data_IF_393771098777
#
_entry.id   IF_393771098777
#
_cell.length_a   1.000
_cell.length_b   1.000
_cell.length_c   1.000
_cell.angle_alpha   90.00
_cell.angle_beta   90.00
_cell.angle_gamma   90.00
#
_symmetry.space_group_name_H-M   'P 1'
#
loop_
_entity.id
_entity.type
_entity.pdbx_description
1 polymer ?
#
# COMPACT_ATOMS: atom_id res chain seq x y z
N UNK A 1 -12.83 3.36 -7.79
CA UNK A 1 -12.54 4.56 -6.82
C UNK A 1 -13.45 4.47 -5.78
N UNK A 2 -13.47 4.61 -4.66
CA UNK A 2 -15.13 4.87 -3.77
C UNK A 2 -13.91 5.94 -2.70
N UNK A 3 -14.88 7.36 -2.26
CA UNK A 3 -14.18 8.20 -1.78
C UNK A 3 -15.36 9.06 -0.74
N UNK A 4 -14.86 9.60 0.23
CA UNK A 4 -15.23 9.89 1.43
C UNK A 4 -16.31 11.53 0.76
N UNK A 5 -17.43 12.00 1.52
CA UNK A 5 -18.18 13.00 0.88
C UNK A 5 -17.63 14.22 1.15
N UNK A 6 -16.81 14.43 2.05
CA UNK A 6 -16.34 15.77 2.76
C UNK A 6 -14.64 15.95 2.23
N UNK A 7 -15.13 17.37 0.76
CA UNK A 7 -13.75 18.04 0.78
C UNK A 7 -13.52 18.88 0.83
N UNK A 8 -12.09 19.44 1.28
CA UNK A 8 -11.80 20.41 1.37
C UNK A 8 -10.39 20.90 0.93
N UNK A 9 -9.78 21.49 0.14
CA UNK A 9 -8.54 21.58 -0.79
C UNK A 9 -7.11 21.74 0.11
N UNK A 10 -7.53 21.74 1.42
CA UNK A 10 -5.97 21.60 2.68
C UNK A 10 -6.28 19.67 3.12
N UNK A 11 -7.65 19.05 2.52
CA UNK A 11 -7.23 17.74 3.36
C UNK A 11 -6.06 16.80 3.08
N UNK A 12 -5.36 16.33 4.76
CA UNK A 12 -5.02 14.88 4.74
C UNK A 12 -5.32 13.98 3.38
N UNK A 13 -4.78 13.13 2.74
CA UNK A 13 -5.74 12.14 2.05
C UNK A 13 -4.94 10.71 2.71
N UNK A 14 -5.91 9.59 2.74
CA UNK A 14 -5.73 8.55 2.44
C UNK A 14 -6.33 7.54 1.74
N UNK A 15 -5.09 7.17 1.25
CA UNK A 15 -5.88 6.13 -0.02
C UNK A 15 -5.56 4.51 0.37
N UNK A 16 -6.37 4.04 0.05
CA UNK A 16 -6.48 2.55 0.80
C UNK A 16 -6.41 1.49 -0.46
N UNK A 17 -5.47 -0.12 0.23
CA UNK A 17 -5.29 -0.48 -1.05
C UNK A 17 -5.50 -1.91 -0.33
N UNK A 18 -6.53 -2.46 -0.70
CA UNK A 18 -7.07 -3.72 -0.02
C UNK A 18 -6.14 -5.02 0.05
N UNK A 19 -6.75 -6.13 0.28
CA UNK A 19 -5.74 -7.26 0.10
C UNK A 19 -6.17 -8.20 -0.95
N UNK A 20 -5.31 -9.63 -1.35
CA UNK A 20 -5.67 -10.77 -2.10
C UNK A 20 -7.22 -11.28 -2.13
N UNK A 21 -7.58 -10.93 -3.25
CA UNK A 21 -8.88 -11.45 -3.00
C UNK A 21 -10.61 -10.62 -2.23
N UNK A 22 -9.72 -9.62 -2.42
CA UNK A 22 -11.09 -8.50 -1.66
C UNK A 22 -11.41 -7.22 -2.91
N UNK A 23 -11.91 -6.23 -1.85
CA UNK A 23 -12.41 -5.21 -2.78
C UNK A 23 -12.20 -3.50 -2.38
N UNK A 24 -12.51 -2.97 -2.87
CA UNK A 24 -12.55 -1.41 -2.56
C UNK A 24 -13.47 -0.69 -1.23
N UNK A 25 -14.43 -1.82 -1.34
CA UNK A 25 -15.36 -1.81 -0.41
C UNK A 25 -15.00 -2.21 0.94
N UNK A 26 -14.10 -3.40 1.28
CA UNK A 26 -13.67 -3.75 2.23
C UNK A 26 -12.92 -2.99 3.36
N UNK A 27 -11.91 -2.11 3.20
CA UNK A 27 -11.00 -1.15 4.34
C UNK A 27 -11.90 -0.10 3.90
N UNK A 28 -12.73 0.95 3.15
CA UNK A 28 -13.63 1.64 3.00
C UNK A 28 -14.64 1.49 3.85
N UNK A 29 -14.95 0.40 4.45
CA UNK A 29 -15.73 0.12 5.75
C UNK A 29 -16.06 0.87 7.28
N UNK A 30 -14.14 1.06 7.02
CA UNK A 30 -13.49 1.84 8.19
C UNK A 30 -13.54 3.19 8.02
N UNK A 31 -13.57 3.73 7.00
CA UNK A 31 -13.49 5.10 6.54
C UNK A 31 -14.47 6.26 7.38
N UNK A 32 -15.84 5.54 7.88
CA UNK A 32 -16.48 6.09 9.04
C UNK A 32 -16.19 5.88 10.39
N UNK A 33 -14.94 5.26 10.67
CA UNK A 33 -14.21 5.62 12.21
C UNK A 33 -12.85 6.43 12.19
N UNK A 34 -12.57 7.11 10.74
CA UNK A 34 -11.76 7.97 10.74
C UNK A 34 -11.82 9.89 10.87
N UNK A 35 -10.95 10.09 10.79
CA UNK A 35 -11.05 11.34 11.19
C UNK A 35 -11.66 12.21 9.88
N UNK A 36 -13.40 13.53 10.45
CA UNK A 36 -13.78 13.30 9.16
C UNK A 36 -12.83 14.66 8.13
N UNK A 37 -12.00 15.25 8.78
CA UNK A 37 -11.18 15.66 7.99
C UNK A 37 -10.13 15.49 7.37
N UNK A 38 -10.30 13.85 6.97
CA UNK A 38 -9.21 13.15 5.76
C UNK A 38 -10.02 12.89 5.06
N UNK A 39 -9.83 13.23 3.39
CA UNK A 39 -10.31 12.74 2.38
C UNK A 39 -9.72 11.26 1.96
N UNK A 40 -10.55 10.61 2.20
CA UNK A 40 -10.80 8.66 2.19
C UNK A 40 -10.82 7.91 0.65
N UNK A 41 -9.54 7.90 0.28
CA UNK A 41 -10.30 6.67 -1.09
C UNK A 41 -9.47 5.81 -0.81
N UNK A 42 -10.33 4.95 -1.46
CA UNK A 42 -10.26 3.44 -1.94
C UNK A 42 -10.27 2.83 -3.15
N UNK A 43 -8.82 2.13 -3.60
CA UNK A 43 -8.74 2.03 -4.88
C UNK A 43 -8.71 0.49 -5.29
N UNK A 44 -9.50 -0.11 -6.26
CA UNK A 44 -9.45 -1.07 -6.65
C UNK A 44 -8.48 -1.39 -7.51
N UNK A 45 -8.10 -2.91 -6.93
CA UNK A 45 -6.85 -3.64 -7.70
C UNK A 45 -7.68 -3.81 -9.25
N UNK A 46 -6.50 -3.78 -9.84
CA UNK A 46 -6.82 -4.21 -11.62
C UNK A 46 -7.74 -5.42 -12.08
N UNK A 47 -6.92 -6.35 -11.18
CA UNK A 47 -7.37 -7.93 -11.63
C UNK A 47 -8.31 -8.74 -11.40
N UNK A 48 -9.26 -8.86 -11.60
CA UNK A 48 -10.34 -9.53 -11.32
C UNK A 48 -10.39 -11.32 -10.98
N UNK A 49 -10.66 -11.88 -9.92
CA UNK A 49 -10.35 -12.92 -9.66
C UNK A 49 -11.75 -13.82 -10.06
N UNK A 50 -12.99 -12.96 -9.02
CA UNK A 50 -14.44 -13.83 -9.53
C UNK A 50 -15.07 -12.97 -8.82
N UNK A 51 -16.16 -12.73 -8.68
CA UNK A 51 -17.04 -11.48 -8.50
C UNK A 51 -17.14 -10.76 -7.28
N UNK A 52 -16.82 -9.68 -7.52
CA UNK A 52 -16.19 -8.41 -5.91
C UNK A 52 -14.46 -8.87 -5.84
N UNK A 53 -14.05 -10.04 -6.18
CA UNK A 53 -12.89 -10.36 -5.50
C UNK A 53 -12.08 -9.88 -6.82
N UNK A 54 -10.79 -9.37 -5.97
CA UNK A 54 -9.27 -8.67 -6.56
C UNK A 54 -8.09 -8.53 -6.25
N UNK A 55 -7.45 -8.75 -7.08
CA UNK A 55 -5.41 -8.50 -6.83
C UNK A 55 -4.61 -7.56 -7.28
N UNK A 56 -3.83 -7.26 -6.71
CA UNK A 56 -2.71 -6.18 -7.27
C UNK A 56 -1.63 -6.83 -8.60
N UNK A 57 -2.14 -8.49 -8.05
CA UNK A 57 -0.92 -9.58 -9.04
C UNK A 57 -1.32 -10.75 -8.46
N UNK A 58 -1.43 -11.64 -9.52
CA UNK A 58 -1.49 -13.06 -9.23
C UNK A 58 -0.62 -14.09 -8.26
N UNK A 59 -1.30 -15.04 -7.46
CA UNK A 59 -0.15 -15.70 -6.59
C UNK A 59 -0.19 -17.05 -7.46
N UNK A 60 1.18 -18.02 -7.35
CA UNK A 60 1.20 -19.17 -7.88
C UNK A 60 1.60 -20.00 -6.79
N UNK A 61 1.81 -21.40 -6.70
CA UNK A 61 2.48 -22.47 -6.34
C UNK A 61 4.17 -22.35 -7.14
N UNK A 62 4.82 -22.48 -6.68
CA UNK A 62 6.08 -22.95 -6.77
C UNK A 62 6.19 -24.57 -6.35
N UNK A 63 7.57 -25.04 -7.10
CA UNK A 63 7.76 -26.61 -6.68
C UNK A 63 7.88 -27.12 -5.03
N UNK A 64 8.07 -26.22 -4.28
CA UNK A 64 8.23 -26.30 -3.23
C UNK A 64 6.96 -26.22 -2.40
N UNK A 65 5.90 -25.65 -3.22
CA UNK A 65 4.42 -25.09 -2.47
C UNK A 65 4.54 -23.69 -1.89
N UNK A 66 5.67 -23.03 -2.38
CA UNK A 66 5.24 -21.45 -1.94
C UNK A 66 4.66 -20.97 -2.68
N UNK A 67 4.04 -20.06 -2.36
CA UNK A 67 3.17 -18.82 -2.77
C UNK A 67 4.51 -17.75 -3.57
N UNK A 68 3.97 -17.81 -4.81
CA UNK A 68 5.17 -16.23 -5.83
C UNK A 68 4.18 -15.55 -6.23
N UNK A 69 4.49 -14.42 -6.55
CA UNK A 69 4.01 -13.26 -6.33
C UNK A 69 4.31 -13.15 -8.59
N UNK A 70 3.34 -12.60 -9.21
CA UNK A 70 3.69 -12.71 -10.60
C UNK A 70 4.11 -11.10 -10.32
N UNK A 71 5.83 -11.21 -10.58
CA UNK A 71 6.76 -9.72 -10.49
C UNK A 71 6.26 -9.11 -11.83
N UNK A 72 5.83 -9.33 -13.07
CA UNK A 72 5.77 -8.42 -14.20
C UNK A 72 4.18 -7.77 -13.98
N UNK A 73 3.28 -8.65 -13.22
CA UNK A 73 1.70 -7.90 -13.22
C UNK A 73 1.61 -7.21 -11.69
N UNK A 74 2.91 -7.17 -10.81
CA UNK A 74 3.09 -6.83 -9.67
C UNK A 74 3.92 -5.17 -10.18
N UNK A 75 4.80 -4.59 -10.75
CA UNK A 75 5.66 -3.96 -11.37
C UNK A 75 4.42 -3.19 -12.11
N UNK A 76 3.80 -3.42 -12.77
CA UNK A 76 2.75 -3.13 -14.12
C UNK A 76 1.54 -2.37 -12.89
N UNK A 77 0.79 -2.74 -12.21
CA UNK A 77 0.27 -2.82 -10.87
C UNK A 77 0.77 -1.31 -10.24
N UNK A 78 2.21 -1.41 -10.15
CA UNK A 78 2.92 -0.54 -9.11
C UNK A 78 2.84 1.05 -10.01
N UNK A 79 3.25 0.63 -10.96
CA UNK A 79 3.52 1.73 -12.32
C UNK A 79 2.21 2.60 -12.33
N UNK A 80 0.74 2.10 -12.94
CA UNK A 80 0.29 2.14 -13.32
C UNK A 80 -0.51 3.17 -12.23
N UNK A 81 -1.04 2.59 -10.37
CA UNK A 81 -1.28 3.28 -9.26
C UNK A 81 -0.20 4.46 -9.20
N UNK A 82 1.13 4.43 -9.52
CA UNK A 82 1.73 5.71 -9.11
C UNK A 82 1.15 6.81 -10.08
N UNK A 83 1.25 6.56 -11.46
CA UNK A 83 0.52 7.28 -12.50
C UNK A 83 -0.94 7.72 -12.38
N UNK A 84 -1.71 6.57 -11.99
CA UNK A 84 -3.22 7.30 -11.59
C UNK A 84 -3.30 8.17 -10.60
N UNK A 85 -2.85 8.05 -9.25
CA UNK A 85 -2.49 8.88 -8.13
C UNK A 85 -1.60 10.62 -8.51
N UNK A 86 -0.26 10.29 -8.78
CA UNK A 86 -0.12 11.42 -9.16
C UNK A 86 -0.19 12.27 -10.35
N UNK A 87 -1.14 11.90 -11.54
CA UNK A 87 -1.43 12.75 -12.87
C UNK A 87 -3.04 12.38 -12.98
N UNK A 88 -3.79 11.62 -12.33
CA UNK A 88 -5.00 11.86 -12.59
C UNK A 88 -6.12 12.34 -11.38
N UNK A 89 -5.56 11.58 -10.26
CA UNK A 89 -6.60 11.43 -9.28
C UNK A 89 -6.13 12.98 -8.05
N UNK A 90 -4.57 13.31 -8.44
CA UNK A 90 -4.31 14.49 -7.65
C UNK A 90 -4.82 15.27 -7.93
N UNK A 91 -4.91 15.60 -9.63
CA UNK A 91 -5.09 16.61 -10.19
C UNK A 91 -6.35 17.01 -10.47
N UNK A 92 -7.55 15.86 -10.11
CA UNK A 92 -8.62 16.03 -10.16
C UNK A 92 -9.73 16.25 -8.85
N UNK A 93 -9.11 15.84 -7.69
CA UNK A 93 -9.42 16.19 -6.43
C UNK A 93 -8.55 16.88 -5.65
N UNK A 94 -7.90 17.61 -6.41
CA UNK A 94 -6.79 19.00 -6.07
C UNK A 94 -6.24 18.72 -4.79
N UNK A 95 -5.47 17.71 -4.09
CA UNK A 95 -4.80 17.47 -3.29
C UNK A 95 -2.78 17.16 -3.24
N UNK A 96 -2.45 17.80 -2.59
CA UNK A 96 -1.13 17.47 -2.26
C UNK A 96 -0.59 16.19 -1.74
N UNK A 97 0.50 15.67 -2.46
CA UNK A 97 1.10 14.01 -2.50
C UNK A 97 1.93 14.11 -1.11
N UNK A 98 2.21 15.13 -0.88
CA UNK A 98 3.04 15.77 0.71
C UNK A 98 1.85 15.32 1.66
N UNK A 99 0.61 15.13 1.82
CA UNK A 99 -0.75 15.22 2.85
C UNK A 99 -1.17 13.67 2.20
N UNK A 100 -0.38 12.85 1.40
CA UNK A 100 -1.10 11.40 1.19
C UNK A 100 -0.22 10.70 2.59
N UNK A 101 -1.39 9.91 2.94
CA UNK A 101 -1.28 8.72 3.42
C UNK A 101 -1.04 7.09 2.88
N UNK A 102 -0.70 6.60 2.84
CA UNK A 102 -0.75 5.33 2.05
C UNK A 102 -1.27 4.06 3.63
N UNK A 103 -2.64 3.77 3.08
CA UNK A 103 -3.32 2.42 4.22
C UNK A 103 -3.03 1.65 3.16
N UNK A 104 -2.28 -0.19 3.69
CA UNK A 104 -2.76 -1.26 2.63
C UNK A 104 -3.25 -2.35 3.85
N UNK A 105 -3.37 -3.18 3.47
CA UNK A 105 -3.76 -5.03 4.24
C UNK A 105 -3.31 -5.95 3.41
N UNK A 106 -2.75 -6.92 4.01
CA UNK A 106 -1.72 -7.95 3.27
C UNK A 106 -0.99 -7.16 2.38
N UNK A 107 -1.70 -7.90 1.10
CA UNK A 107 -0.93 -7.29 -0.86
C UNK A 107 -1.25 -6.07 -0.89
N UNK A 108 -2.31 -5.26 -0.09
CA UNK A 108 -2.35 -4.04 -0.44
C UNK A 108 -1.24 -3.33 0.83
N UNK A 109 -0.64 -3.63 1.78
CA UNK A 109 0.37 -3.39 2.41
C UNK A 109 1.66 -3.38 1.75
N UNK A 110 2.09 -4.58 0.79
CA UNK A 110 3.32 -4.50 0.08
C UNK A 110 3.03 -3.50 -0.95
N UNK A 111 2.04 -3.19 -1.50
CA UNK A 111 2.08 -1.90 -2.46
C UNK A 111 1.81 -0.64 -1.89
N UNK A 112 1.71 -0.26 -0.52
CA UNK A 112 1.64 0.72 0.27
C UNK A 112 3.06 0.98 0.23
N UNK A 113 4.12 -0.17 0.76
CA UNK A 113 5.06 -0.07 0.78
C UNK A 113 6.37 0.30 -0.22
N UNK A 114 5.72 -0.58 -1.66
CA UNK A 114 6.40 -0.46 -2.56
C UNK A 114 6.31 1.43 -3.16
N UNK A 115 5.09 1.27 -3.29
CA UNK A 115 4.58 3.10 -3.80
C UNK A 115 5.70 3.69 -2.82
N UNK A 116 6.01 4.09 -1.09
CA UNK A 116 6.31 4.64 -0.88
C UNK A 116 8.05 4.97 -0.94
N UNK A 117 8.38 3.54 -0.70
CA UNK A 117 10.24 3.40 -1.26
C UNK A 117 10.74 3.73 -2.93
N UNK A 118 9.70 2.83 -3.67
CA UNK A 118 10.35 3.64 -5.51
C UNK A 118 10.14 5.10 -5.74
N UNK A 119 8.82 5.64 -5.28
CA UNK A 119 8.64 6.91 -5.62
C UNK A 119 8.71 7.76 -4.42
N UNK A 120 9.61 8.38 -3.10
CA UNK A 120 9.86 8.24 -2.36
C UNK A 120 9.71 10.03 -2.31
N UNK A 121 9.86 10.81 -3.43
CA UNK A 121 9.21 12.27 -3.37
C UNK A 121 7.83 12.12 -2.97
N UNK A 122 6.97 11.59 -3.91
CA UNK A 122 5.37 11.31 -3.64
C UNK A 122 4.84 11.03 -2.95
N UNK A 123 5.25 9.72 -1.55
CA UNK A 123 4.63 8.84 -0.88
C UNK A 123 5.32 8.82 0.69
N UNK A 124 5.70 9.59 1.63
CA UNK A 124 6.22 9.47 2.67
C UNK A 124 6.04 8.42 4.36
N UNK A 125 4.38 8.29 4.19
CA UNK A 125 3.64 7.88 5.06
C UNK A 125 2.88 7.07 4.50
N UNK A 126 3.35 5.76 5.38
CA UNK A 126 2.36 4.38 4.96
C UNK A 126 2.08 3.76 6.11
N UNK A 127 0.80 3.41 5.76
CA UNK A 127 0.03 2.06 7.39
C UNK A 127 0.19 1.12 6.73
N UNK A 128 0.94 -0.08 7.13
CA UNK A 128 1.20 -1.14 6.50
C UNK A 128 0.33 -2.39 7.77
N UNK A 129 -0.27 -3.08 7.35
CA UNK A 129 -1.54 -3.90 8.17
C UNK A 129 -1.18 -5.14 7.52
N UNK A 130 -0.85 -6.78 8.56
CA UNK A 130 -0.43 -8.17 8.28
C UNK A 130 0.14 -8.01 6.34
N UNK A 131 0.86 -7.05 6.32
CA UNK A 131 2.12 -7.75 5.35
C UNK A 131 3.70 -7.76 5.23
N UNK A 132 4.31 -7.67 4.26
CA UNK A 132 5.57 -7.38 4.27
C UNK A 132 6.35 -6.69 3.31
N UNK A 133 7.38 -6.67 3.14
CA UNK A 133 8.17 -5.93 2.32
C UNK A 133 8.27 -6.89 0.80
N UNK A 134 7.50 -6.28 -0.06
CA UNK A 134 7.94 -7.36 -1.37
C UNK A 134 9.02 -6.92 -2.48
N UNK A 135 10.58 -7.37 -1.63
CA UNK A 135 11.67 -6.93 -2.17
C UNK A 135 12.23 -7.23 -3.56
N UNK A 136 10.89 -8.36 -4.54
CA UNK A 136 11.06 -8.77 -5.95
C UNK A 136 10.66 -7.13 -6.46
N UNK A 137 9.85 -6.42 -6.19
CA UNK A 137 9.45 -4.86 -6.73
C UNK A 137 10.22 -3.79 -5.88
N UNK A 138 11.00 -3.99 -4.74
CA UNK A 138 11.45 -2.83 -4.04
C UNK A 138 12.63 -2.18 -5.02
N UNK A 139 12.38 -1.11 -5.51
CA UNK A 139 13.90 -0.03 -6.03
C UNK A 139 14.31 0.99 -4.98
N UNK A 140 14.52 0.62 -4.19
CA UNK A 140 15.66 1.66 -2.99
C UNK A 140 16.69 2.40 -3.72
N UNK A 141 16.21 3.31 -3.29
CA UNK A 141 17.57 4.40 -4.09
C UNK A 141 18.37 4.80 -2.79
N UNK A 142 19.81 3.99 -2.59
CA UNK A 142 20.25 4.46 -1.47
C UNK A 142 21.02 6.32 -1.27
N UNK A 143 20.97 6.71 -2.37
CA UNK A 143 21.11 8.26 -2.57
C UNK A 143 20.17 9.21 -1.95
N UNK A 144 18.52 8.73 -1.87
CA UNK A 144 17.60 9.41 -1.46
C UNK A 144 17.49 9.07 -0.44
N UNK A 145 17.33 10.67 0.46
CA UNK A 145 16.98 10.95 1.81
C UNK A 145 15.80 10.30 2.41
N UNK A 146 15.54 9.41 3.30
CA UNK A 146 14.38 8.77 3.48
C UNK A 146 14.27 8.99 5.26
N UNK A 147 14.78 10.48 5.70
CA UNK A 147 14.54 10.00 7.05
C UNK A 147 12.94 11.13 7.46
N UNK A 148 12.01 11.84 5.91
CA UNK A 148 11.07 12.09 6.42
C UNK A 148 9.79 11.16 6.38
N UNK A 149 10.58 9.96 5.76
CA UNK A 149 9.26 9.32 5.91
C UNK A 149 8.82 7.88 7.16
N UNK A 150 7.83 8.04 7.20
CA UNK A 150 7.21 7.32 8.55
C UNK A 150 6.54 6.66 8.65
N UNK A 151 5.94 5.53 8.52
CA UNK A 151 5.64 4.05 8.70
C UNK A 151 5.02 3.73 10.08
N UNK A 152 3.98 2.92 9.60
CA UNK A 152 3.16 2.47 10.72
C UNK A 152 3.02 0.84 10.61
N UNK A 153 3.33 0.13 11.52
CA UNK A 153 3.64 -1.41 10.79
C UNK A 153 2.74 -1.88 11.96
N UNK A 154 1.85 -2.86 11.72
CA UNK A 154 0.83 -3.82 12.27
C UNK A 154 0.70 -5.32 12.03
N UNK A 155 0.93 -6.47 12.75
CA UNK A 155 0.95 -8.07 12.07
C UNK A 155 0.34 -8.39 13.46
N UNK A 156 -0.44 -9.61 12.99
CA UNK A 156 -1.18 -10.20 13.81
C UNK A 156 -0.12 -11.37 14.11
N UNK A 157 0.04 -11.84 16.04
CA UNK A 157 1.28 -12.73 16.84
C UNK A 157 1.01 -14.33 16.15
N UNK A 158 -0.33 -14.40 15.53
CA UNK A 158 -0.64 -15.77 14.78
C UNK A 158 -1.40 -16.16 13.59
N UNK A 159 -0.73 -14.45 12.82
CA UNK A 159 -0.87 -14.88 11.06
C UNK A 159 -0.77 -15.67 10.39
N UNK A 160 -1.53 -16.73 9.70
CA UNK A 160 -1.25 -18.27 9.49
C UNK A 160 -0.91 -17.58 7.89
N UNK A 161 -1.08 -16.83 7.33
CA UNK A 161 -1.03 -16.43 5.49
C UNK A 161 0.37 -15.98 6.04
N UNK A 162 0.75 -15.33 6.88
CA UNK A 162 2.03 -14.33 6.52
C UNK A 162 2.72 -14.07 7.77
N UNK A 163 3.67 -15.19 8.31
CA UNK A 163 3.91 -15.82 9.58
C UNK A 163 4.63 -14.33 10.32
N UNK A 164 4.93 -14.22 11.48
CA UNK A 164 5.27 -12.87 12.25
C UNK A 164 6.64 -12.59 11.97
N UNK A 165 7.61 -13.51 11.99
CA UNK A 165 8.89 -13.69 11.30
C UNK A 165 9.15 -12.94 9.84
N UNK A 166 8.34 -12.74 9.14
CA UNK A 166 8.29 -11.83 8.09
C UNK A 166 8.47 -10.88 7.95
N UNK A 167 6.99 -10.49 9.26
CA UNK A 167 7.07 -9.07 9.35
C UNK A 167 8.18 -8.34 9.95
N UNK A 168 8.78 -9.02 11.25
CA UNK A 168 10.04 -8.66 11.72
C UNK A 168 11.38 -8.52 10.56
N UNK A 169 11.31 -9.25 9.72
CA UNK A 169 12.46 -8.97 8.64
C UNK A 169 12.21 -7.75 7.84
N UNK A 170 10.89 -7.43 7.67
CA UNK A 170 10.55 -6.23 6.94
C UNK A 170 10.94 -5.10 8.07
N UNK A 171 10.44 -4.82 9.56
CA UNK A 171 11.11 -4.20 10.55
C UNK A 171 12.61 -3.94 10.39
N UNK A 172 13.54 -5.26 10.38
CA UNK A 172 14.89 -5.34 10.42
C UNK A 172 15.19 -3.87 9.66
N UNK A 173 14.58 -5.07 7.93
CA UNK A 173 15.42 -3.94 6.51
C UNK A 173 14.53 -2.53 6.84
N UNK A 174 13.82 -2.01 7.41
CA UNK A 174 13.17 -0.86 7.70
C UNK A 174 14.21 0.00 8.47
N UNK A 175 14.73 -0.90 9.83
CA UNK A 175 15.70 -0.53 10.64
C UNK A 175 17.71 -0.13 9.45
N UNK A 176 17.63 -1.25 9.10
CA UNK A 176 18.75 -1.06 8.23
C UNK A 176 18.75 -0.07 7.35
N UNK A 177 17.56 0.02 6.33
CA UNK A 177 17.91 1.36 5.59
C UNK A 177 17.31 2.64 6.22
N UNK A 178 17.41 3.07 7.61
CA UNK A 178 17.11 4.28 8.26
C UNK A 178 16.02 4.82 7.93
N UNK A 179 15.13 4.10 7.76
CA UNK A 179 13.77 4.36 7.39
C UNK A 179 12.81 4.81 8.54
N UNK A 180 12.09 5.53 9.41
CA UNK A 180 11.52 6.15 10.89
C UNK A 180 10.06 4.64 10.39
N UNK A 181 10.08 3.95 11.48
CA UNK A 181 8.78 2.98 11.52
C UNK A 181 8.33 2.84 13.12
N UNK A 182 7.29 2.20 13.20
CA UNK A 182 6.84 1.53 14.26
C UNK A 182 5.86 0.36 14.67
#
# INVERSE_FOLDING_TARGET
>A
VKESLTFNKNNKVIIMFHGYGSSKDDLFSFAKFMNPNFLIISIQAPIQMDYNSYCWWSLSLNNDMELQMDIKEAKNSLNELNRFISEDLSVNDNFDLNQVYLLGFSQGCMISYALSINFPKNYKKAVGLSGKIPHEIINFNEKFDYSNHNFFCSHGLNDQVIPIEIARESDKWFSEKKINHK
#
